data_IF_969797675792
#
_entry.id   IF_969797675792
#
_cell.length_a   1.000
_cell.length_b   1.000
_cell.length_c   1.000
_cell.angle_alpha   90.00
_cell.angle_beta   90.00
_cell.angle_gamma   90.00
#
_symmetry.space_group_name_H-M   'P 1'
#
loop_
_entity.id
_entity.type
_entity.pdbx_description
1 polymer ?
#
# COMPACT_ATOMS: atom_id res chain seq x y z
N UNK A 1 54.79 -9.61 -41.87
CA UNK A 1 53.56 -10.40 -41.45
C UNK A 1 53.11 -9.86 -40.58
N UNK A 2 51.87 -9.34 -39.90
CA UNK A 2 51.08 -8.90 -39.03
C UNK A 2 49.85 -8.46 -39.60
N UNK A 3 49.19 -7.83 -40.40
CA UNK A 3 48.46 -7.30 -40.94
C UNK A 3 47.16 -8.34 -40.67
N UNK A 4 46.94 -9.61 -40.68
CA UNK A 4 46.16 -10.83 -40.80
C UNK A 4 45.51 -10.68 -39.16
N UNK A 5 46.33 -9.99 -38.28
CA UNK A 5 46.35 -10.03 -36.85
C UNK A 5 44.77 -9.20 -36.63
N UNK A 6 45.38 -7.94 -37.24
CA UNK A 6 44.30 -6.65 -37.21
C UNK A 6 42.90 -7.14 -37.51
N UNK A 7 42.75 -7.54 -38.51
CA UNK A 7 41.59 -7.57 -39.28
C UNK A 7 40.75 -8.89 -37.83
N UNK A 8 41.18 -9.65 -37.57
CA UNK A 8 40.69 -10.92 -36.63
C UNK A 8 39.97 -9.80 -35.47
N UNK A 9 40.72 -8.85 -34.88
CA UNK A 9 40.42 -8.33 -33.62
C UNK A 9 39.34 -7.30 -33.87
N UNK A 10 39.38 -6.63 -35.19
CA UNK A 10 38.22 -5.87 -35.48
C UNK A 10 36.97 -6.41 -35.62
N UNK A 11 37.06 -7.88 -36.35
CA UNK A 11 35.50 -8.45 -36.37
C UNK A 11 34.87 -9.39 -35.20
N UNK A 12 35.79 -9.79 -34.21
CA UNK A 12 35.54 -9.71 -32.88
C UNK A 12 34.99 -8.95 -31.96
N UNK A 13 35.44 -7.90 -31.72
CA UNK A 13 34.84 -6.26 -31.21
C UNK A 13 33.53 -6.47 -31.87
N UNK A 14 33.32 -6.32 -33.01
CA UNK A 14 31.63 -6.18 -33.29
C UNK A 14 31.25 -6.93 -32.64
N UNK A 15 31.15 -8.48 -32.46
CA UNK A 15 29.91 -9.06 -31.96
C UNK A 15 29.80 -9.09 -30.60
N UNK A 16 31.22 -8.43 -29.80
CA UNK A 16 31.30 -8.28 -28.37
C UNK A 16 30.06 -7.12 -27.68
N UNK A 17 30.34 -5.99 -28.44
CA UNK A 17 29.50 -4.58 -28.35
C UNK A 17 28.01 -4.98 -28.76
N UNK A 18 27.40 -5.81 -29.13
CA UNK A 18 26.23 -6.37 -28.99
C UNK A 18 25.43 -6.67 -27.74
N UNK A 19 26.26 -6.77 -26.78
CA UNK A 19 25.72 -7.73 -25.19
C UNK A 19 25.83 -7.08 -24.29
N UNK A 20 25.84 -5.70 -24.63
CA UNK A 20 25.57 -4.20 -23.45
C UNK A 20 24.25 -3.80 -23.48
N UNK A 21 23.61 -4.02 -22.84
CA UNK A 21 22.10 -4.01 -22.28
C UNK A 21 20.95 -4.83 -20.90
N UNK A 22 21.16 -4.19 -20.16
CA UNK A 22 20.48 -4.26 -19.02
C UNK A 22 20.29 -6.05 -18.36
N UNK A 23 21.07 -6.06 -17.22
CA UNK A 23 20.62 -7.29 -16.17
C UNK A 23 19.57 -6.95 -15.10
N UNK A 24 18.52 -8.26 -15.45
CA UNK A 24 17.94 -8.51 -14.29
C UNK A 24 17.09 -9.89 -14.00
N UNK A 25 17.56 -10.56 -12.77
CA UNK A 25 17.07 -11.75 -12.33
C UNK A 25 16.57 -13.07 -12.67
N UNK A 26 16.19 -13.31 -14.18
CA UNK A 26 16.06 -14.22 -15.46
C UNK A 26 17.20 -14.64 -16.01
N UNK A 27 17.76 -13.46 -16.13
CA UNK A 27 19.36 -13.94 -17.15
C UNK A 27 19.87 -15.55 -17.69
N UNK A 28 18.97 -16.12 -17.25
CA UNK A 28 20.28 -17.57 -16.71
C UNK A 28 20.26 -18.08 -18.17
N UNK A 29 19.12 -18.79 -19.08
CA UNK A 29 18.89 -19.08 -19.94
C UNK A 29 19.36 -18.69 -21.47
N UNK A 30 18.93 -17.48 -21.57
CA UNK A 30 18.77 -16.42 -22.40
C UNK A 30 20.38 -16.25 -22.32
N UNK A 31 20.91 -15.51 -21.58
CA UNK A 31 22.49 -15.25 -21.68
C UNK A 31 23.89 -16.41 -22.09
N UNK A 32 22.96 -17.33 -21.29
CA UNK A 32 23.65 -18.71 -21.54
C UNK A 32 23.85 -19.13 -23.83
N UNK A 33 22.60 -19.13 -23.76
CA UNK A 33 22.07 -19.10 -25.40
C UNK A 33 22.68 -18.01 -26.06
N UNK A 34 22.79 -16.68 -25.63
CA UNK A 34 23.20 -15.39 -26.28
C UNK A 34 25.12 -16.48 -26.46
N UNK A 35 25.75 -16.75 -25.42
CA UNK A 35 27.01 -17.05 -25.01
C UNK A 35 27.73 -18.42 -25.93
N UNK A 36 26.40 -19.29 -25.99
CA UNK A 36 26.74 -20.43 -26.99
C UNK A 36 26.68 -20.29 -28.43
N UNK A 37 25.70 -19.42 -28.87
CA UNK A 37 25.98 -19.21 -30.34
C UNK A 37 27.06 -18.05 -30.32
N UNK A 38 27.32 -17.23 -29.76
CA UNK A 38 28.79 -16.25 -29.74
C UNK A 38 29.94 -17.52 -29.89
N UNK A 39 29.96 -18.62 -28.88
CA UNK A 39 30.83 -19.56 -29.03
C UNK A 39 31.11 -20.64 -30.08
N UNK A 40 29.84 -20.83 -30.75
CA UNK A 40 29.44 -21.81 -31.78
C UNK A 40 30.25 -21.21 -33.40
N UNK A 41 29.77 -19.95 -33.11
CA UNK A 41 30.14 -19.04 -34.21
C UNK A 41 31.35 -18.70 -34.43
N UNK A 42 32.00 -18.57 -32.92
CA UNK A 42 33.65 -18.37 -32.75
C UNK A 42 34.67 -19.54 -33.02
N UNK A 43 34.00 -20.65 -32.87
CA UNK A 43 34.97 -21.76 -33.64
C UNK A 43 34.49 -22.12 -35.06
N UNK A 44 33.73 -21.91 -35.38
CA UNK A 44 33.56 -22.00 -37.11
C UNK A 44 33.98 -20.89 -37.54
N UNK A 45 34.48 -20.05 -37.04
CA UNK A 45 35.28 -18.87 -38.13
C UNK A 45 36.84 -19.51 -37.66
N UNK A 46 37.37 -19.97 -36.73
CA UNK A 46 38.60 -20.24 -36.45
C UNK A 46 38.75 -21.83 -37.47
N UNK A 47 38.09 -22.52 -37.57
CA UNK A 47 38.12 -23.54 -37.82
C UNK A 47 37.98 -23.32 -39.72
N UNK A 48 37.03 -22.38 -40.38
CA UNK A 48 37.15 -21.71 -41.69
C UNK A 48 38.85 -20.96 -41.85
N UNK A 49 39.55 -20.19 -40.52
CA UNK A 49 40.80 -19.95 -41.03
C UNK A 49 41.87 -20.97 -40.85
N UNK A 50 41.58 -22.25 -40.47
CA UNK A 50 42.58 -23.37 -40.11
C UNK A 50 42.79 -23.88 -41.16
N UNK A 51 41.42 -24.06 -41.73
CA UNK A 51 41.46 -24.94 -43.25
C UNK A 51 42.03 -24.08 -44.17
N UNK A 52 41.36 -22.87 -44.14
CA UNK A 52 42.03 -22.02 -45.43
C UNK A 52 43.48 -22.19 -45.86
N UNK A 53 44.31 -22.23 -45.03
CA UNK A 53 45.50 -22.67 -44.81
C UNK A 53 45.97 -23.57 -45.59
N UNK A 54 45.26 -24.88 -45.45
CA UNK A 54 45.94 -25.94 -46.08
C UNK A 54 44.96 -26.02 -47.34
N UNK A 55 44.19 -25.51 -47.97
CA UNK A 55 43.37 -25.84 -49.02
C UNK A 55 43.51 -24.07 -50.26
N UNK A 56 44.18 -23.47 -49.75
CA UNK A 56 44.86 -22.82 -50.79
C UNK A 56 44.00 -21.68 -51.10
N UNK A 57 42.84 -21.59 -50.47
CA UNK A 57 41.53 -20.10 -50.45
C UNK A 57 42.24 -19.00 -50.52
N UNK A 58 41.52 -18.40 -51.29
CA UNK A 58 42.19 -16.99 -51.74
C UNK A 58 41.61 -16.24 -50.08
N UNK A 59 42.16 -15.31 -49.93
CA UNK A 59 42.09 -14.05 -48.84
C UNK A 59 40.65 -13.55 -48.92
N UNK A 60 40.35 -13.35 -50.56
CA UNK A 60 39.01 -12.53 -50.80
C UNK A 60 37.77 -14.19 -50.40
N UNK A 61 37.91 -14.74 -50.67
CA UNK A 61 36.90 -16.10 -49.99
C UNK A 61 36.65 -16.41 -48.63
N UNK A 62 37.91 -16.68 -48.13
CA UNK A 62 38.00 -16.82 -46.35
C UNK A 62 37.55 -15.26 -46.08
N UNK A 63 37.57 -14.28 -46.68
CA UNK A 63 37.37 -12.74 -45.80
C UNK A 63 35.34 -12.85 -46.16
N UNK A 64 35.14 -13.50 -47.33
CA UNK A 64 33.08 -13.55 -47.82
C UNK A 64 33.05 -14.69 -47.34
N UNK A 65 33.12 -15.97 -46.94
CA UNK A 65 32.29 -16.71 -45.84
C UNK A 65 32.43 -16.02 -44.18
N UNK A 66 34.11 -15.61 -43.36
CA UNK A 66 34.02 -14.56 -42.44
C UNK A 66 32.90 -13.72 -42.09
N UNK A 67 32.46 -13.22 -43.45
CA UNK A 67 31.49 -12.13 -43.04
C UNK A 67 30.18 -12.44 -43.00
N UNK A 68 29.78 -13.97 -43.73
CA UNK A 68 28.67 -14.11 -43.96
C UNK A 68 28.14 -14.93 -42.33
N UNK A 69 29.24 -16.02 -41.83
CA UNK A 69 29.01 -15.91 -40.25
C UNK A 69 29.18 -14.93 -39.09
N UNK A 70 29.44 -14.37 -39.33
CA UNK A 70 29.58 -12.82 -38.50
C UNK A 70 27.90 -12.11 -38.93
N UNK A 71 27.40 -11.74 -40.30
CA UNK A 71 26.17 -12.00 -40.25
C UNK A 71 25.10 -12.59 -39.86
N UNK A 72 25.37 -14.30 -40.32
CA UNK A 72 24.53 -14.61 -39.28
C UNK A 72 24.46 -14.81 -37.91
N UNK A 73 25.14 -14.46 -36.91
CA UNK A 73 25.76 -14.51 -35.67
C UNK A 73 24.56 -12.85 -35.30
N UNK A 74 25.07 -12.58 -35.81
CA UNK A 74 24.50 -10.33 -35.98
C UNK A 74 23.11 -10.96 -36.10
N UNK A 75 22.67 -11.30 -36.74
CA UNK A 75 20.84 -11.77 -36.90
C UNK A 75 20.63 -12.49 -35.74
N UNK A 76 21.37 -13.71 -35.66
CA UNK A 76 20.37 -14.49 -34.67
C UNK A 76 20.69 -13.72 -33.10
N UNK A 77 21.40 -13.00 -33.13
CA UNK A 77 21.80 -12.19 -31.37
C UNK A 77 20.69 -10.91 -31.65
N UNK A 78 20.17 -10.44 -32.70
CA UNK A 78 19.23 -9.68 -32.60
C UNK A 78 18.03 -10.26 -32.73
N UNK A 79 17.43 -11.33 -33.19
CA UNK A 79 16.38 -12.24 -32.45
C UNK A 79 15.93 -12.24 -31.29
N UNK A 80 17.15 -13.03 -30.87
CA UNK A 80 17.28 -13.19 -28.96
C UNK A 80 16.96 -11.91 -27.94
N UNK A 81 17.86 -10.98 -28.77
CA UNK A 81 17.45 -9.80 -28.17
C UNK A 81 15.79 -9.38 -28.24
N UNK A 82 15.49 -9.34 -29.64
CA UNK A 82 14.15 -9.19 -29.52
C UNK A 82 13.25 -9.62 -29.09
N UNK A 83 13.37 -10.87 -28.79
CA UNK A 83 12.73 -11.97 -28.49
C UNK A 83 12.46 -11.58 -26.08
N UNK A 84 13.64 -11.47 -25.98
CA UNK A 84 14.12 -11.01 -25.08
C UNK A 84 13.37 -9.81 -24.52
N UNK A 85 12.78 -8.58 -24.98
CA UNK A 85 12.60 -7.58 -25.06
C UNK A 85 10.99 -7.75 -24.83
N UNK A 86 10.49 -8.47 -25.16
CA UNK A 86 8.56 -8.86 -25.83
C UNK A 86 8.67 -9.80 -24.53
N UNK A 87 9.89 -11.13 -23.98
CA UNK A 87 9.35 -11.37 -22.68
C UNK A 87 9.45 -10.39 -21.63
N UNK A 88 10.67 -9.93 -21.26
CA UNK A 88 10.28 -8.76 -20.59
C UNK A 88 9.41 -7.62 -20.42
N UNK A 89 8.89 -7.52 -21.44
CA UNK A 89 7.80 -6.31 -21.52
C UNK A 89 6.78 -7.42 -21.36
N UNK A 90 6.46 -8.11 -21.35
CA UNK A 90 5.11 -9.55 -20.59
C UNK A 90 5.61 -9.40 -19.60
N UNK A 91 6.40 -9.51 -18.93
CA UNK A 91 6.34 -10.00 -17.57
C UNK A 91 6.61 -8.89 -17.02
N UNK A 92 6.98 -7.44 -17.09
CA UNK A 92 6.44 -6.63 -16.40
C UNK A 92 5.20 -6.40 -16.54
N UNK A 93 4.51 -6.24 -17.61
CA UNK A 93 2.64 -6.21 -17.34
C UNK A 93 2.27 -7.07 -16.34
N UNK A 94 2.30 -8.37 -16.36
CA UNK A 94 2.10 -9.79 -15.98
C UNK A 94 2.67 -8.77 -13.95
N UNK A 95 3.68 -8.54 -13.73
CA UNK A 95 3.93 -7.89 -12.19
C UNK A 95 2.96 -7.17 -12.28
N UNK A 96 3.11 -5.55 -13.05
CA UNK A 96 2.07 -5.08 -12.45
C UNK A 96 0.70 -5.13 -12.39
N UNK A 97 0.00 -6.15 -13.06
CA UNK A 97 -1.07 -6.09 -13.16
C UNK A 97 -1.21 -6.96 -11.65
N UNK A 98 -0.62 -8.15 -11.46
CA UNK A 98 -0.49 -9.07 -10.34
C UNK A 98 -0.29 -7.87 -9.03
N UNK A 99 0.54 -6.88 -8.96
CA UNK A 99 1.05 -6.32 -7.82
C UNK A 99 -0.16 -4.71 -7.32
N UNK A 100 -0.91 -4.58 -8.75
CA UNK A 100 -2.20 -3.79 -8.58
C UNK A 100 -3.67 -4.65 -8.08
N UNK A 101 -3.63 -5.92 -8.54
CA UNK A 101 -4.88 -6.71 -7.90
C UNK A 101 -4.61 -7.19 -6.39
N UNK A 102 -3.05 -7.58 -5.85
CA UNK A 102 -2.44 -7.28 -4.72
C UNK A 102 -2.45 -6.16 -3.61
N UNK A 103 -2.42 -5.07 -4.53
CA UNK A 103 -2.74 -4.13 -3.29
C UNK A 103 -4.06 -3.74 -3.24
N UNK A 104 -5.21 -3.61 -4.03
CA UNK A 104 -6.65 -3.87 -3.79
C UNK A 104 -7.26 -4.55 -3.33
N UNK A 105 -6.44 -5.64 -2.86
CA UNK A 105 -6.91 -6.76 -2.00
C UNK A 105 -6.87 -6.72 -0.25
N UNK A 106 -5.54 -5.69 -0.34
CA UNK A 106 -4.42 -5.60 0.91
C UNK A 106 -5.68 -4.51 1.77
N UNK A 107 -6.07 -3.27 0.44
CA UNK A 107 -6.66 -2.20 0.98
C UNK A 107 -8.18 -2.78 1.54
N UNK A 108 -9.27 -3.48 0.55
CA UNK A 108 -9.78 -4.11 0.94
C UNK A 108 -10.01 -4.96 2.44
N UNK A 109 -9.26 -5.98 2.36
CA UNK A 109 -9.08 -6.44 3.91
C UNK A 109 -8.77 -5.63 4.91
N UNK A 110 -7.92 -4.42 4.88
CA UNK A 110 -7.65 -3.53 5.91
C UNK A 110 -9.14 -2.47 5.99
N UNK A 111 -9.66 -1.70 5.15
CA UNK A 111 -10.60 -1.08 5.20
C UNK A 111 -11.91 -2.17 6.13
N UNK A 112 -12.20 -3.08 5.68
CA UNK A 112 -13.17 -4.20 6.11
C UNK A 112 -12.74 -4.43 8.20
N UNK A 113 -11.57 -4.68 8.21
CA UNK A 113 -10.73 -4.97 9.39
C UNK A 113 -10.65 -3.62 10.54
N UNK A 114 -10.78 -2.37 9.81
CA UNK A 114 -11.31 -0.74 10.28
C UNK A 114 -12.60 -0.97 10.50
N UNK A 115 -13.88 -1.39 10.24
CA UNK A 115 -15.16 -1.21 9.99
C UNK A 115 -15.60 -1.98 10.91
N UNK A 116 -15.07 -3.01 11.04
CA UNK A 116 -15.28 -4.51 11.69
C UNK A 116 -14.87 -3.69 13.51
N UNK A 117 -13.62 -3.03 13.77
CA UNK A 117 -13.04 -2.49 14.88
C UNK A 117 -13.79 -1.71 14.99
N UNK A 118 -14.07 -0.73 14.41
CA UNK A 118 -14.95 0.54 14.64
C UNK A 118 -16.42 0.20 15.13
N UNK A 119 -17.01 -0.64 14.50
CA UNK A 119 -18.39 -1.01 14.74
C UNK A 119 -18.20 -1.37 15.69
N UNK A 120 -17.48 -2.51 16.54
CA UNK A 120 -17.46 -3.20 18.07
C UNK A 120 -16.89 -2.36 19.09
N UNK A 121 -16.46 -1.00 18.56
CA UNK A 121 -16.17 -0.13 19.21
C UNK A 121 -17.38 1.13 19.54
N UNK A 122 -18.35 0.83 18.73
CA UNK A 122 -19.39 1.87 18.77
C UNK A 122 -20.62 1.56 20.16
N UNK A 123 -20.62 -0.27 19.31
CA UNK A 123 -20.96 -1.38 19.99
C UNK A 123 -21.32 -0.89 22.15
N UNK A 124 -19.69 -1.10 22.16
CA UNK A 124 -19.16 -1.18 23.71
C UNK A 124 -19.78 0.28 24.11
N UNK A 125 -19.76 1.35 23.65
CA UNK A 125 -20.17 2.66 24.15
C UNK A 125 -21.43 2.71 24.44
N UNK A 126 -22.57 1.97 23.46
CA UNK A 126 -23.89 1.78 23.59
C UNK A 126 -23.82 1.00 24.97
N UNK A 127 -23.62 -0.27 25.19
CA UNK A 127 -23.62 -1.03 26.40
C UNK A 127 -23.03 -0.11 27.59
N UNK A 128 -21.85 0.45 27.17
CA UNK A 128 -21.53 1.56 28.33
C UNK A 128 -22.96 2.56 28.71
N UNK A 129 -23.71 2.95 27.59
CA UNK A 129 -24.27 4.21 28.10
C UNK A 129 -25.95 3.69 28.76
N UNK A 130 -26.12 2.21 28.03
CA UNK A 130 -27.22 1.48 28.72
C UNK A 130 -26.75 0.97 29.97
N UNK A 131 -25.58 0.53 30.48
CA UNK A 131 -24.89 0.54 31.81
C UNK A 131 -24.93 1.87 32.91
N UNK A 132 -24.82 3.14 32.06
CA UNK A 132 -24.49 4.39 32.91
C UNK A 132 -26.23 4.57 32.96
N UNK A 133 -27.38 4.27 32.21
CA UNK A 133 -28.94 4.79 32.32
C UNK A 133 -29.40 3.99 33.32
N UNK A 134 -28.79 3.05 33.42
CA UNK A 134 -29.41 1.69 34.60
C UNK A 134 -28.51 2.03 36.01
N UNK A 135 -27.48 2.53 36.31
CA UNK A 135 -26.95 3.14 37.37
C UNK A 135 -28.00 4.64 37.54
N UNK A 136 -27.68 5.44 36.84
CA UNK A 136 -28.83 6.66 37.27
C UNK A 136 -30.19 6.08 37.45
N UNK A 137 -30.95 5.57 36.95
CA UNK A 137 -31.72 5.03 37.73
C UNK A 137 -31.81 4.59 39.08
N UNK A 138 -30.87 4.16 39.53
CA UNK A 138 -30.98 3.09 40.86
C UNK A 138 -30.55 4.32 42.06
N UNK A 139 -29.40 5.60 41.46
CA UNK A 139 -29.42 7.06 41.42
C UNK A 139 -30.48 7.46 42.44
N UNK A 140 -31.64 7.81 41.39
CA UNK A 140 -32.76 7.99 41.41
C UNK A 140 -33.44 7.35 42.93
N UNK A 141 -33.81 6.20 42.56
CA UNK A 141 -34.55 5.28 43.75
C UNK A 141 -34.13 5.84 44.90
N UNK A 142 -32.37 6.10 45.03
CA UNK A 142 -31.84 6.70 46.32
C UNK A 142 -31.52 8.05 46.79
N UNK A 143 -32.57 9.18 45.91
CA UNK A 143 -32.40 10.56 46.11
C UNK A 143 -31.64 11.21 45.85
N UNK A 144 -30.36 10.36 44.78
CA UNK A 144 -29.79 11.66 44.44
C UNK A 144 -30.49 12.53 43.05
N UNK A 145 -29.48 13.81 43.07
CA UNK A 145 -30.16 14.46 42.14
C UNK A 145 -28.98 13.91 40.86
N UNK A 146 -29.68 13.35 39.45
CA UNK A 146 -28.98 13.50 37.86
C UNK A 146 -29.38 13.90 37.19
N UNK A 147 -30.39 15.29 37.40
CA UNK A 147 -30.42 16.04 36.36
C UNK A 147 -29.27 16.29 35.47
N UNK A 148 -28.09 16.80 35.75
CA UNK A 148 -27.06 17.27 35.05
C UNK A 148 -26.51 15.83 34.33
N UNK A 149 -26.53 14.59 34.93
CA UNK A 149 -25.98 13.52 34.56
C UNK A 149 -26.75 13.07 33.63
N UNK A 150 -28.06 12.76 33.43
CA UNK A 150 -28.89 12.56 32.18
C UNK A 150 -28.92 13.74 30.87
N UNK A 151 -28.78 14.83 31.14
CA UNK A 151 -28.64 15.91 30.18
C UNK A 151 -27.03 15.64 29.36
N UNK A 152 -26.39 14.71 30.02
CA UNK A 152 -24.95 14.99 29.33
C UNK A 152 -24.61 13.39 28.79
N UNK A 153 -25.69 12.49 29.21
CA UNK A 153 -25.82 11.30 29.02
C UNK A 153 -26.49 10.70 27.77
N UNK A 154 -27.33 11.95 27.29
CA UNK A 154 -28.21 12.31 25.91
C UNK A 154 -27.21 13.10 25.07
N UNK A 155 -26.74 13.46 25.62
CA UNK A 155 -25.20 14.08 24.29
C UNK A 155 -24.34 12.93 23.93
N UNK A 156 -23.94 12.36 24.98
CA UNK A 156 -23.50 10.87 24.62
C UNK A 156 -23.92 10.42 23.63
N UNK A 157 -25.24 10.02 23.84
CA UNK A 157 -25.65 9.28 22.93
C UNK A 157 -26.04 9.44 21.16
N UNK A 158 -25.61 10.98 21.27
CA UNK A 158 -25.75 11.97 19.95
C UNK A 158 -24.68 11.92 19.60
N UNK A 159 -23.35 11.96 20.25
CA UNK A 159 -21.61 11.34 19.85
C UNK A 159 -21.76 9.92 19.05
N UNK A 160 -22.14 9.45 19.62
CA UNK A 160 -21.91 7.47 19.61
C UNK A 160 -23.41 7.40 18.22
N UNK A 161 -23.89 8.35 17.98
CA UNK A 161 -24.89 8.14 16.88
C UNK A 161 -24.04 9.15 15.27
N UNK A 162 -23.51 10.07 15.64
CA UNK A 162 -22.14 10.81 14.94
C UNK A 162 -21.07 9.96 14.62
N UNK A 163 -20.61 8.75 15.44
CA UNK A 163 -19.55 8.12 14.88
C UNK A 163 -19.72 6.83 14.74
N UNK A 164 -21.17 5.98 14.47
CA UNK A 164 -22.09 5.52 13.76
C UNK A 164 -22.25 5.80 12.24
N UNK A 165 -22.92 7.00 12.22
CA UNK A 165 -22.67 7.55 10.83
C UNK A 165 -21.37 7.55 10.26
N UNK A 166 -20.32 8.12 11.14
CA UNK A 166 -19.26 8.56 10.31
C UNK A 166 -18.42 7.14 9.68
N UNK A 167 -18.68 5.96 10.49
CA UNK A 167 -18.53 4.61 10.13
C UNK A 167 -18.69 3.91 8.91
N UNK A 168 -20.44 4.42 9.15
CA UNK A 168 -20.95 3.86 7.96
C UNK A 168 -20.45 4.31 6.36
N UNK A 169 -19.76 5.68 6.76
CA UNK A 169 -19.19 6.29 5.47
C UNK A 169 -17.58 5.61 4.89
N UNK A 170 -17.15 4.62 5.73
CA UNK A 170 -15.87 4.00 5.17
C UNK A 170 -16.12 3.04 4.17
N UNK A 171 -17.25 2.17 4.01
CA UNK A 171 -17.59 1.25 3.44
C UNK A 171 -17.75 1.93 1.60
N UNK A 172 -18.34 2.77 1.22
CA UNK A 172 -18.75 3.71 -0.28
C UNK A 172 -17.58 4.18 0.06
N UNK A 173 -17.15 4.82 0.64
CA UNK A 173 -15.63 5.30 -0.08
C UNK A 173 -14.48 4.63 0.17
N UNK A 174 -13.94 3.00 0.47
CA UNK A 174 -13.35 1.86 0.39
C UNK A 174 -14.30 1.38 -1.29
N UNK A 175 -15.36 1.36 -1.30
CA UNK A 175 -15.71 0.66 -3.01
C UNK A 175 -15.16 1.75 -4.02
N UNK A 176 -15.32 3.16 -3.62
CA UNK A 176 -15.34 3.72 -4.86
C UNK A 176 -13.43 4.07 -5.19
N UNK A 177 -12.58 4.03 -3.51
CA UNK A 177 -11.02 3.85 -3.57
C UNK A 177 -10.66 2.90 -4.97
N UNK A 178 -11.32 1.81 -4.65
CA UNK A 178 -10.98 -0.07 -4.96
C UNK A 178 -11.51 0.80 -6.97
N UNK A 179 -12.46 0.47 -6.93
CA UNK A 179 -12.72 1.62 -8.59
C UNK A 179 -11.88 2.48 -9.31
N UNK A 180 -11.37 3.64 -8.54
CA UNK A 180 -10.48 4.14 -8.96
C UNK A 180 -9.07 3.94 -9.86
N UNK A 181 -8.90 4.55 -11.06
CA UNK A 181 -7.71 4.36 -11.89
C UNK A 181 -6.19 4.12 -10.94
N UNK A 182 -6.47 5.61 -10.33
CA UNK A 182 -5.34 5.90 -9.43
C UNK A 182 -5.70 5.43 -8.00
N UNK A 183 -5.97 4.14 -7.49
CA UNK A 183 -5.75 3.61 -6.12
C UNK A 183 -4.89 4.33 -4.84
N UNK A 184 -3.88 5.73 -5.20
CA UNK A 184 -3.16 6.15 -4.34
C UNK A 184 -3.74 7.28 -3.84
N UNK A 185 -4.08 8.13 -4.52
CA UNK A 185 -4.66 9.32 -4.45
C UNK A 185 -6.47 9.56 -4.44
N UNK A 186 -7.24 8.34 -4.24
CA UNK A 186 -8.70 7.86 -3.81
C UNK A 186 -8.46 7.15 -2.38
N UNK A 187 -7.61 7.00 -2.14
CA UNK A 187 -7.28 6.27 -0.73
C UNK A 187 -6.83 7.05 0.46
N UNK A 188 -6.49 8.46 -0.07
CA UNK A 188 -6.10 9.43 1.10
C UNK A 188 -7.54 9.86 0.99
N UNK A 189 -8.93 9.75 0.48
CA UNK A 189 -10.33 10.58 1.03
C UNK A 189 -10.89 9.15 2.16
N UNK A 190 -10.54 7.88 2.18
CA UNK A 190 -10.71 6.64 2.84
C UNK A 190 -9.91 6.91 3.89
N UNK A 191 -8.88 7.32 4.20
CA UNK A 191 -8.07 7.85 5.29
C UNK A 191 -8.46 8.47 6.00
N UNK A 192 -8.94 10.03 5.47
CA UNK A 192 -9.35 11.26 6.07
C UNK A 192 -10.55 10.60 6.49
N UNK A 193 -11.52 10.08 6.42
CA UNK A 193 -12.98 9.47 6.37
C UNK A 193 -12.95 8.71 8.12
N UNK A 194 -11.83 7.81 7.63
CA UNK A 194 -11.38 6.88 9.00
C UNK A 194 -11.26 7.42 10.12
N UNK A 195 -10.25 8.64 9.65
CA UNK A 195 -9.45 9.71 10.80
C UNK A 195 -10.81 10.52 11.58
N UNK A 196 -11.54 11.08 10.34
CA UNK A 196 -12.97 11.06 11.00
C UNK A 196 -13.66 10.36 11.79
N UNK A 197 -13.76 9.61 11.42
CA UNK A 197 -15.13 7.95 12.28
C UNK A 197 -14.12 7.85 13.46
N UNK A 198 -12.53 7.69 13.84
CA UNK A 198 -11.62 7.59 14.79
C UNK A 198 -11.43 8.72 15.64
N UNK A 199 -11.98 10.32 15.29
CA UNK A 199 -12.25 11.24 16.44
C UNK A 199 -13.45 11.03 17.19
N UNK A 200 -14.77 10.97 16.01
CA UNK A 200 -16.36 10.84 16.47
C UNK A 200 -16.12 9.71 17.91
N UNK A 201 -15.31 8.64 17.55
CA UNK A 201 -15.56 7.60 18.57
C UNK A 201 -14.88 8.37 19.84
N UNK A 202 -13.92 8.65 19.81
CA UNK A 202 -13.21 9.07 20.74
C UNK A 202 -14.00 10.38 21.40
N UNK A 203 -14.49 11.31 20.65
CA UNK A 203 -15.48 12.17 21.19
C UNK A 203 -16.98 11.67 22.07
N UNK A 204 -17.07 10.52 21.48
CA UNK A 204 -18.08 9.59 21.94
C UNK A 204 -17.99 9.20 23.85
N UNK A 205 -16.77 8.47 23.64
CA UNK A 205 -16.12 7.95 24.80
C UNK A 205 -15.61 9.28 25.62
N UNK A 206 -15.50 10.19 25.36
CA UNK A 206 -15.19 11.24 26.01
C UNK A 206 -16.45 11.57 27.00
N UNK A 207 -17.39 12.07 25.99
CA UNK A 207 -18.77 12.46 26.46
C UNK A 207 -19.17 11.14 27.89
N UNK A 208 -18.96 10.00 27.47
CA UNK A 208 -19.14 8.85 28.83
C UNK A 208 -18.81 9.25 29.60
N UNK A 209 -17.56 9.75 29.79
CA UNK A 209 -17.10 9.96 31.11
C UNK A 209 -17.26 10.77 31.56
N UNK A 210 -17.19 12.48 30.81
CA UNK A 210 -17.86 13.17 31.44
C UNK A 210 -19.51 12.74 32.04
N UNK A 211 -20.15 12.30 31.77
CA UNK A 211 -21.54 11.35 32.33
C UNK A 211 -21.00 10.75 34.12
N UNK A 212 -19.72 10.11 33.91
CA UNK A 212 -19.18 9.02 34.89
C UNK A 212 -18.86 9.89 36.23
N UNK A 213 -18.10 11.01 35.56
CA UNK A 213 -17.46 12.26 36.38
C UNK A 213 -18.85 13.49 36.64
N UNK A 214 -19.26 13.37 36.51
CA UNK A 214 -20.91 14.40 37.44
C UNK A 214 -21.38 13.59 38.43
N UNK A 215 -21.59 12.17 38.05
CA UNK A 215 -21.79 11.40 39.52
C UNK A 215 -20.96 10.85 40.36
N UNK A 216 -19.55 11.19 39.94
CA UNK A 216 -18.31 10.35 41.21
C UNK A 216 -18.93 11.45 42.90
N UNK A 217 -19.11 10.45 43.71
CA UNK A 217 -19.34 11.17 44.92
C UNK A 217 -18.28 11.59 45.54
N UNK A 218 -18.16 12.65 45.60
CA UNK A 218 -17.03 13.65 46.14
C UNK A 218 -16.64 14.61 45.28
N UNK A 219 -17.33 14.85 43.96
CA UNK A 219 -16.78 16.19 43.66
C UNK A 219 -17.67 17.01 43.44
N UNK A 220 -19.28 16.67 43.89
CA UNK A 220 -20.41 17.74 43.79
C UNK A 220 -20.99 17.53 45.70
N UNK A 221 -20.60 17.97 46.55
CA UNK A 221 -21.03 18.07 48.23
C UNK A 221 -21.81 19.16 47.48
N UNK A 222 -23.16 19.18 47.88
CA UNK A 222 -23.87 20.89 47.54
C UNK A 222 -23.04 21.30 48.44
N UNK A 223 -22.60 22.39 48.15
CA UNK A 223 -22.09 23.17 48.90
C UNK A 223 -23.38 24.05 49.66
N UNK A 224 -23.64 24.32 51.11
CA UNK A 224 -25.07 24.66 51.47
C UNK A 224 -25.05 25.79 51.07
N UNK A 225 -26.39 25.99 50.42
CA UNK A 225 -26.60 27.38 50.06
C UNK A 225 -26.76 28.23 51.44
N UNK A 226 -26.21 29.09 51.42
CA UNK A 226 -25.78 30.00 52.97
C UNK A 226 -27.41 30.23 53.14
N UNK A 227 -28.48 29.65 53.70
CA UNK A 227 -29.69 30.08 54.32
C UNK A 227 -29.39 31.72 54.84
N UNK A 228 -29.57 33.02 54.50
CA UNK A 228 -29.49 34.09 54.74
C UNK A 228 -30.86 34.35 55.39
N UNK A 229 -30.48 34.06 57.07
CA UNK A 229 -31.63 34.38 57.71
C UNK A 229 -31.90 35.73 57.59
N UNK A 230 -33.07 36.72 57.41
CA UNK A 230 -33.35 38.16 57.62
C UNK A 230 -33.42 38.36 58.88
N UNK A 231 -32.40 39.20 59.22
CA UNK A 231 -32.65 39.95 60.47
C UNK A 231 -33.91 40.84 60.32
N UNK A 232 -34.93 40.41 61.55
CA UNK A 232 -35.60 41.30 62.48
C UNK A 232 -35.13 42.51 63.04
N UNK A 233 -35.03 43.37 63.23
CA UNK A 233 -34.90 44.72 63.77
C UNK A 233 -36.01 45.05 64.52
N UNK A 234 -36.14 44.78 65.81
CA UNK A 234 -37.53 45.18 66.62
C UNK A 234 -36.97 46.45 67.42
N UNK A 235 -37.73 47.44 66.77
CA UNK A 235 -38.06 48.93 67.14
C UNK A 235 -38.93 48.61 68.50
N UNK A 236 -38.32 48.92 70.00
CA UNK A 236 -39.00 49.21 71.56
C UNK A 236 -39.36 50.51 70.75
N UNK A 237 -40.65 51.25 71.23
CA UNK A 237 -41.03 52.43 71.57
C UNK A 237 -40.30 53.56 71.81
#
# INVERSE_FOLDING_TARGET
MNKISLIAKVGLVALLLVIAGAVFAQGGATINASREVIKEKRQEIKDIRATATSTGKSREEVRNEVKQKVGEAVDKLKNLRDERKVQVEQKLQEIKAKYQENRKARIAAYIEKIINRFNAAAERLDELAKRIEAHLTKLETKKVNVTEAKALLALAKTKIQTAKDAIAKIKPAGDTALSATDIKTAFEDVRQITDDAKEALKAAHAALVDVISSIKPGLHKIKPTATSTPTTTPSND
#
